data_IF_056218825579
#
_entry.id   IF_056218825579
#
_cell.length_a   1.000
_cell.length_b   1.000
_cell.length_c   1.000
_cell.angle_alpha   90.00
_cell.angle_beta   90.00
_cell.angle_gamma   90.00
#
_symmetry.space_group_name_H-M   'P 1'
#
loop_
_entity.id
_entity.type
_entity.pdbx_description
1 polymer ?
#
# COMPACT_ATOMS: atom_id res chain seq x y z
N UNK A 1 -1.09 -3.00 16.19
CA UNK A 1 -0.81 -2.97 14.78
C UNK A 1 0.18 -1.48 14.62
N UNK A 2 1.30 -1.47 14.56
CA UNK A 2 1.92 0.02 13.90
C UNK A 2 1.63 -0.14 12.57
N UNK A 3 0.85 1.19 12.39
CA UNK A 3 0.29 1.87 11.00
C UNK A 3 1.47 2.77 10.10
N UNK A 4 2.06 2.43 9.32
CA UNK A 4 3.32 3.04 8.99
C UNK A 4 2.54 3.51 7.74
N UNK A 5 3.24 4.99 6.89
CA UNK A 5 2.89 5.96 5.74
C UNK A 5 4.07 5.51 5.03
N UNK A 6 3.85 4.49 4.23
CA UNK A 6 5.24 3.70 2.97
C UNK A 6 5.56 5.01 2.11
N UNK A 7 4.80 5.70 1.63
CA UNK A 7 5.02 6.65 0.65
C UNK A 7 3.55 7.40 0.73
N UNK A 8 3.52 8.98 0.34
CA UNK A 8 2.54 10.25 -0.39
C UNK A 8 2.85 11.12 -0.59
N UNK A 9 2.60 11.50 -1.77
CA UNK A 9 2.42 13.11 -2.01
C UNK A 9 1.85 13.90 -1.60
N UNK A 10 0.82 13.70 0.39
CA UNK A 10 -0.26 14.35 0.68
C UNK A 10 -1.65 14.70 -0.35
N UNK A 11 -1.20 14.93 -1.68
CA UNK A 11 -1.97 15.64 -2.89
C UNK A 11 -2.89 14.93 -3.47
N UNK A 12 -2.15 13.72 -4.17
CA UNK A 12 -3.32 12.52 -5.01
C UNK A 12 -3.05 11.47 -4.01
N UNK A 13 -1.86 10.75 -3.18
CA UNK A 13 -1.81 9.46 -3.27
C UNK A 13 -1.31 9.28 -1.63
N UNK A 14 -1.86 7.86 -1.04
CA UNK A 14 -0.78 7.42 0.22
C UNK A 14 -1.15 6.38 -0.08
N UNK A 15 0.22 5.33 0.49
CA UNK A 15 0.24 3.93 0.56
C UNK A 15 0.54 3.62 2.12
N UNK A 16 -0.26 3.14 2.61
CA UNK A 16 0.01 2.41 4.43
C UNK A 16 0.12 0.90 4.32
N UNK A 17 0.64 0.49 5.50
CA UNK A 17 1.45 -0.51 5.79
C UNK A 17 0.94 -1.07 7.00
N UNK A 18 0.39 -2.05 7.55
CA UNK A 18 0.24 -2.11 8.84
C UNK A 18 0.73 -3.76 8.62
N UNK A 19 1.60 -4.55 9.79
CA UNK A 19 1.41 -5.85 10.16
C UNK A 19 1.28 -5.87 11.57
N UNK A 20 0.25 -6.94 11.75
CA UNK A 20 0.03 -7.44 13.09
C UNK A 20 0.54 -8.55 13.81
N UNK A 21 1.46 -9.46 13.03
CA UNK A 21 2.41 -10.21 13.34
C UNK A 21 2.94 -10.78 12.85
N UNK A 22 4.51 -10.97 13.40
CA UNK A 22 5.46 -11.22 12.34
C UNK A 22 5.78 -13.15 12.59
N UNK A 23 6.27 -13.08 11.54
CA UNK A 23 6.84 -14.84 11.53
C UNK A 23 8.25 -14.88 12.33
N UNK A 24 8.71 -16.05 12.24
CA UNK A 24 10.19 -16.06 12.92
C UNK A 24 11.26 -16.23 12.17
N UNK A 25 11.46 -15.48 11.11
CA UNK A 25 12.15 -14.90 10.20
C UNK A 25 12.14 -13.31 10.12
N UNK A 26 11.15 -13.13 11.27
CA UNK A 26 11.15 -11.47 10.89
C UNK A 26 9.96 -11.24 9.91
N UNK A 27 9.72 -12.13 9.06
CA UNK A 27 8.66 -11.53 7.66
C UNK A 27 7.64 -11.26 8.66
N UNK A 28 6.52 -10.28 7.60
CA UNK A 28 5.10 -10.14 8.31
C UNK A 28 4.26 -11.83 8.07
N UNK A 29 3.67 -11.80 8.64
CA UNK A 29 2.84 -12.57 9.05
C UNK A 29 1.21 -12.83 8.30
N UNK A 30 0.89 -11.73 9.26
CA UNK A 30 -0.42 -10.93 9.21
C UNK A 30 -0.61 -9.35 8.54
N UNK A 31 -0.55 -9.08 7.44
CA UNK A 31 -0.16 -7.68 7.40
C UNK A 31 -1.22 -6.88 6.37
N UNK A 32 -1.37 -6.16 6.11
CA UNK A 32 -2.50 -5.28 5.07
C UNK A 32 -2.02 -4.17 4.37
N UNK A 33 -2.30 -3.58 3.13
CA UNK A 33 -1.98 -2.25 2.72
C UNK A 33 -3.19 -1.83 2.59
N UNK A 34 -3.31 -0.27 2.61
CA UNK A 34 -4.27 0.37 1.66
C UNK A 34 -3.33 1.25 1.21
N UNK A 35 -4.24 1.85 -0.23
CA UNK A 35 -3.95 2.65 -1.17
C UNK A 35 -5.03 3.28 -0.99
N UNK A 36 -4.38 4.99 -0.80
CA UNK A 36 -5.78 6.17 -0.68
C UNK A 36 -5.55 7.01 -1.99
N UNK A 37 -6.39 7.25 -2.43
CA UNK A 37 -6.64 8.08 -3.83
C UNK A 37 -7.50 10.02 -3.13
N UNK A 38 -7.21 11.00 -3.23
CA UNK A 38 -7.70 11.95 -3.69
C UNK A 38 -8.37 11.99 -4.67
N UNK A 39 -8.43 11.33 -5.55
CA UNK A 39 -9.53 11.18 -7.24
C UNK A 39 -10.22 10.33 -7.21
N UNK A 40 -11.69 9.63 -6.91
CA UNK A 40 -12.48 8.87 -7.14
C UNK A 40 -11.98 8.15 -8.54
N UNK A 41 -11.99 8.56 -9.60
CA UNK A 41 -11.93 8.25 -10.68
C UNK A 41 -10.44 7.71 -10.95
N UNK A 42 -9.29 6.98 -9.90
CA UNK A 42 -8.24 6.82 -10.10
C UNK A 42 -7.09 7.44 -10.04
N UNK A 43 -5.74 6.95 -10.37
CA UNK A 43 -4.84 7.32 -11.05
C UNK A 43 -4.36 7.91 -11.95
N UNK A 44 -3.33 8.37 -12.19
CA UNK A 44 -2.48 9.04 -13.38
C UNK A 44 -1.53 8.05 -13.26
N UNK A 45 -0.91 7.71 -14.43
CA UNK A 45 0.26 6.98 -15.30
C UNK A 45 1.17 6.74 -14.33
N UNK A 46 1.75 8.53 -14.10
CA UNK A 46 3.08 8.56 -13.27
C UNK A 46 2.81 7.64 -11.65
N UNK A 47 1.67 8.11 -11.20
CA UNK A 47 1.42 7.31 -9.43
C UNK A 47 1.31 6.10 -9.76
N UNK A 48 0.51 5.63 -11.04
CA UNK A 48 0.07 4.25 -10.74
C UNK A 48 1.63 3.59 -10.92
N UNK A 49 3.06 4.43 -11.29
CA UNK A 49 4.13 3.75 -11.34
C UNK A 49 4.61 3.38 -9.90
N UNK A 50 4.50 4.62 -9.20
CA UNK A 50 5.14 4.60 -8.23
C UNK A 50 4.53 3.28 -7.47
N UNK A 51 3.26 3.31 -7.45
CA UNK A 51 2.22 2.24 -6.48
C UNK A 51 2.78 1.46 -6.49
N UNK A 52 3.40 0.71 -8.06
CA UNK A 52 3.62 -0.71 -8.72
C UNK A 52 5.01 -0.99 -7.85
N UNK A 53 5.89 0.12 -7.94
CA UNK A 53 6.76 -0.04 -7.19
C UNK A 53 7.25 -0.47 -5.61
N UNK A 54 6.16 0.36 -5.01
CA UNK A 54 5.95 0.61 -3.49
C UNK A 54 5.35 -0.93 -3.37
N UNK A 55 4.30 -1.92 -4.05
CA UNK A 55 3.78 -2.98 -3.92
C UNK A 55 4.90 -3.73 -3.56
N UNK A 56 5.89 -4.05 -4.57
CA UNK A 56 6.86 -5.14 -4.93
C UNK A 56 7.66 -4.54 -3.81
N UNK A 57 8.62 -3.03 -3.14
CA UNK A 57 9.23 -3.11 -1.84
C UNK A 57 8.78 -3.58 -0.96
N UNK A 58 7.14 -3.69 -0.43
CA UNK A 58 6.54 -4.48 0.44
C UNK A 58 5.64 -5.80 0.91
N UNK A 59 6.54 -6.49 -0.66
CA UNK A 59 6.13 -7.71 -0.82
C UNK A 59 4.68 -8.52 -0.99
N UNK A 60 3.96 -7.30 -1.75
CA UNK A 60 2.47 -7.04 -1.51
C UNK A 60 2.10 -7.18 -3.35
N UNK A 61 2.78 -6.82 -4.41
CA UNK A 61 2.09 -7.08 -5.82
C UNK A 61 1.67 -8.14 -6.06
N UNK A 62 0.77 -8.22 -6.81
CA UNK A 62 -0.55 -8.57 -6.79
C UNK A 62 -1.66 -8.83 -5.94
N UNK A 63 -1.60 -8.78 -4.98
CA UNK A 63 -2.26 -8.83 -3.95
C UNK A 63 -3.40 -7.57 -3.64
N UNK A 64 -3.57 -6.60 -4.15
CA UNK A 64 -4.47 -5.26 -3.97
C UNK A 64 -5.83 -5.75 -5.07
N UNK A 65 -6.85 -5.38 -4.37
CA UNK A 65 -8.33 -5.18 -4.82
C UNK A 65 -9.02 -4.07 -4.87
N UNK A 66 -9.72 -3.28 -5.75
CA UNK A 66 -10.86 -2.13 -5.54
C UNK A 66 -11.39 -2.64 -4.35
N UNK A 67 -11.50 -1.56 -3.77
CA UNK A 67 -12.56 -1.72 -2.52
C UNK A 67 -13.83 -0.61 -3.33
N UNK A 68 -14.56 -1.79 -3.23
CA UNK A 68 -16.22 -1.29 -3.14
C UNK A 68 -16.15 -0.16 -2.19
N UNK A 69 -16.63 1.11 -2.75
CA UNK A 69 -17.52 1.73 -1.46
C UNK A 69 -19.16 1.48 -1.82
#
# INVERSE_FOLDING_TARGET
DNYWVIDTDYDNYAITYACRSLKTDGTCKDGYSIIFSRNPHGFTPAIQRIIRQKQEEICMSGQFQPVLQ
#
